data_IF_831695555819
#
_entry.id   IF_831695555819
#
_cell.length_a   1.000
_cell.length_b   1.000
_cell.length_c   1.000
_cell.angle_alpha   90.00
_cell.angle_beta   90.00
_cell.angle_gamma   90.00
#
_symmetry.space_group_name_H-M   'P 1'
#
loop_
_entity.id
_entity.type
_entity.pdbx_description
1 polymer ?
#
# COMPACT_ATOMS: atom_id res chain seq x y z
N UNK A 1 12.71 -16.01 32.76
CA UNK A 1 11.82 -14.88 31.51
C UNK A 1 9.92 -15.30 32.12
N UNK A 2 9.48 -13.77 32.43
CA UNK A 2 8.41 -13.82 33.16
C UNK A 2 7.08 -14.04 32.18
N UNK A 3 7.04 -15.44 31.60
CA UNK A 3 5.20 -14.85 30.72
C UNK A 3 4.31 -14.18 31.37
N UNK A 4 3.82 -13.55 30.54
CA UNK A 4 2.92 -12.41 30.90
C UNK A 4 1.79 -12.95 30.78
N UNK A 5 0.44 -12.62 31.59
CA UNK A 5 -0.64 -13.32 31.79
C UNK A 5 -1.33 -13.96 30.39
N UNK A 6 -0.89 -12.46 29.38
CA UNK A 6 -1.55 -12.38 28.13
C UNK A 6 -1.05 -13.51 27.21
N UNK A 7 0.37 -13.52 27.07
CA UNK A 7 0.50 -14.62 26.10
C UNK A 7 -0.17 -16.29 26.79
N UNK A 8 -0.91 -16.34 27.63
CA UNK A 8 -1.26 -17.67 28.10
C UNK A 8 -2.48 -17.91 27.57
N UNK A 9 -3.07 -16.51 26.98
CA UNK A 9 -4.72 -16.88 25.96
C UNK A 9 -3.95 -17.70 24.79
N UNK A 10 -5.25 -17.92 24.13
CA UNK A 10 -5.54 -18.43 22.92
C UNK A 10 -5.12 -17.35 21.72
N UNK A 11 -4.64 -17.55 20.57
CA UNK A 11 -3.92 -16.43 19.78
C UNK A 11 -5.42 -15.98 19.29
N UNK A 12 -6.69 -16.57 19.29
CA UNK A 12 -7.62 -15.68 18.62
C UNK A 12 -8.49 -14.98 19.58
N UNK A 13 -8.29 -15.47 20.95
CA UNK A 13 -8.80 -14.31 21.72
C UNK A 13 -8.29 -12.98 22.18
N UNK A 14 -7.06 -13.37 21.88
CA UNK A 14 -5.77 -12.49 21.73
C UNK A 14 -6.55 -11.01 20.54
N UNK A 15 -6.10 -11.88 19.44
CA UNK A 15 -6.96 -10.92 18.19
C UNK A 15 -8.00 -10.14 18.64
N UNK A 16 -9.53 -10.77 18.92
CA UNK A 16 -10.38 -10.29 19.01
C UNK A 16 -9.94 -9.39 20.08
N UNK A 17 -9.35 -9.04 21.41
CA UNK A 17 -8.72 -8.22 22.09
C UNK A 17 -8.24 -7.05 21.23
N UNK A 18 -7.49 -7.33 20.79
CA UNK A 18 -6.63 -6.06 19.55
C UNK A 18 -7.42 -5.44 18.78
N UNK A 19 -8.45 -6.33 18.22
CA UNK A 19 -9.78 -5.31 17.12
C UNK A 19 -10.76 -4.50 18.23
N UNK A 20 -10.33 -4.59 19.16
CA UNK A 20 -11.22 -3.37 20.22
C UNK A 20 -10.27 -2.24 20.62
N UNK A 21 -9.36 -2.35 20.00
CA UNK A 21 -8.12 -1.47 20.87
C UNK A 21 -7.65 -0.41 19.99
N UNK A 22 -7.10 1.46 19.70
CA UNK A 22 -7.26 1.85 19.01
C UNK A 22 -5.30 1.72 18.80
N UNK A 23 -5.33 1.73 17.13
CA UNK A 23 -4.11 1.59 16.72
C UNK A 23 -2.63 1.75 16.96
N UNK A 24 -2.60 3.27 17.60
CA UNK A 24 -1.56 3.71 18.70
C UNK A 24 -1.03 2.51 19.50
N UNK A 25 -2.29 2.08 20.50
CA UNK A 25 -1.67 1.32 21.42
C UNK A 25 -1.32 -0.29 20.64
N UNK A 26 -1.76 -0.23 19.92
CA UNK A 26 -1.48 -1.72 19.33
C UNK A 26 -0.07 -1.55 18.75
N UNK A 27 0.51 -0.55 18.11
CA UNK A 27 1.44 -0.67 17.91
C UNK A 27 2.52 -0.62 19.32
N UNK A 28 2.45 -0.27 20.33
CA UNK A 28 3.43 -0.09 21.51
C UNK A 28 2.92 -1.74 21.73
N UNK A 29 1.83 -1.89 22.11
CA UNK A 29 2.01 -3.79 22.29
C UNK A 29 2.47 -4.64 21.36
N UNK A 30 2.31 -4.38 19.90
CA UNK A 30 3.13 -5.24 19.29
C UNK A 30 4.84 -5.24 19.65
N UNK A 31 5.45 -4.10 20.46
CA UNK A 31 6.78 -4.17 20.43
C UNK A 31 7.39 -4.73 21.78
N UNK A 32 6.45 -5.19 22.72
CA UNK A 32 6.48 -6.00 24.25
C UNK A 32 7.00 -7.53 24.31
N UNK A 33 6.50 -8.25 23.22
CA UNK A 33 6.72 -9.39 22.95
C UNK A 33 6.46 -10.02 21.70
N UNK A 34 7.63 -11.11 21.46
CA UNK A 34 6.92 -11.71 20.17
C UNK A 34 5.84 -12.53 19.96
N UNK A 35 5.20 -13.02 20.48
CA UNK A 35 4.06 -13.40 20.39
C UNK A 35 3.16 -12.28 20.83
N UNK A 36 3.04 -11.61 21.16
CA UNK A 36 1.98 -10.23 21.14
C UNK A 36 2.85 -10.00 19.93
N UNK A 37 3.72 -9.51 19.07
CA UNK A 37 3.69 -8.99 17.81
C UNK A 37 3.02 -9.54 17.14
N UNK A 38 3.37 -11.02 16.77
CA UNK A 38 2.64 -11.77 15.93
C UNK A 38 0.95 -11.80 16.32
N UNK A 39 0.25 -11.69 17.49
CA UNK A 39 -0.81 -11.59 17.22
C UNK A 39 -1.76 -10.22 16.86
N UNK A 40 -0.78 -9.36 17.20
CA UNK A 40 -0.83 -7.83 16.23
C UNK A 40 -1.09 -7.64 14.93
N UNK A 41 0.04 -8.44 14.29
CA UNK A 41 -0.23 -8.55 12.70
C UNK A 41 -1.15 -8.45 12.25
N UNK A 42 -2.30 -8.90 12.40
CA UNK A 42 -3.50 -8.51 11.71
C UNK A 42 -4.18 -6.96 11.97
N UNK A 43 -3.78 -6.79 12.71
CA UNK A 43 -4.75 -5.40 12.99
C UNK A 43 -3.75 -4.28 12.87
N UNK A 44 -2.47 -4.63 12.45
CA UNK A 44 -1.38 -3.72 12.47
C UNK A 44 -1.08 -3.56 10.88
N UNK A 45 -1.48 -4.55 10.11
CA UNK A 45 -1.39 -4.27 8.76
C UNK A 45 -2.81 -4.26 7.81
N UNK A 46 -3.97 -4.43 8.87
CA UNK A 46 -5.31 -4.59 8.10
C UNK A 46 -5.50 -3.51 6.71
N UNK A 47 -5.05 -2.15 7.60
CA UNK A 47 -4.99 -1.04 6.34
C UNK A 47 -3.72 0.02 6.58
N UNK A 48 -3.31 -0.60 5.03
CA UNK A 48 -1.94 0.43 4.77
C UNK A 48 -2.11 1.87 3.90
N UNK A 49 -1.01 2.29 3.74
CA UNK A 49 -1.16 4.05 3.19
C UNK A 49 -0.34 3.95 2.75
N UNK A 50 -0.02 4.55 1.48
CA UNK A 50 1.19 4.79 0.33
C UNK A 50 0.43 5.87 -0.27
N UNK A 51 1.44 7.10 -0.43
CA UNK A 51 1.51 8.34 -1.39
C UNK A 51 1.59 8.06 -2.14
N UNK A 52 1.41 9.05 -3.55
CA UNK A 52 1.21 8.96 -4.84
C UNK A 52 3.05 9.69 -5.00
N UNK A 53 4.06 8.54 -5.09
CA UNK A 53 4.92 8.67 -5.23
C UNK A 53 5.60 7.75 -5.77
N UNK A 54 7.14 7.67 -6.20
CA UNK A 54 8.14 6.66 -6.46
C UNK A 54 8.54 6.08 -5.50
N UNK A 55 8.54 6.43 -4.19
CA UNK A 55 8.81 5.89 -2.68
C UNK A 55 7.33 5.33 -2.10
N UNK A 56 6.52 5.71 -2.34
CA UNK A 56 5.46 5.18 -2.17
C UNK A 56 4.89 3.37 -2.88
N UNK A 57 5.25 4.01 -4.44
CA UNK A 57 4.86 2.82 -5.33
C UNK A 57 6.01 1.49 -5.24
N UNK A 58 7.10 2.20 -4.61
CA UNK A 58 8.51 0.70 -4.10
C UNK A 58 8.14 0.29 -2.74
N UNK A 59 7.68 0.81 -1.89
CA UNK A 59 6.66 0.30 -0.56
C UNK A 59 5.55 -0.41 -1.01
N UNK A 60 5.09 -0.18 -1.80
CA UNK A 60 3.83 -1.03 -2.91
C UNK A 60 4.43 -2.83 -2.47
N UNK A 61 5.82 -2.07 -3.41
CA UNK A 61 6.00 -3.38 -4.34
C UNK A 61 7.11 -4.50 -3.24
N UNK A 62 7.18 -3.41 -2.23
CA UNK A 62 7.87 -4.33 -1.07
C UNK A 62 6.83 -4.89 -0.57
N UNK A 63 5.44 -4.17 -0.15
CA UNK A 63 4.75 -4.80 0.63
C UNK A 63 4.17 -6.26 0.00
N UNK A 64 3.72 -6.20 -1.33
CA UNK A 64 3.50 -7.41 -1.73
C UNK A 64 5.18 -8.47 -2.04
N UNK A 65 5.58 -8.00 -1.66
CA UNK A 65 7.09 -9.87 -1.49
C UNK A 65 7.36 -10.11 -0.03
N UNK A 66 6.56 -9.13 0.89
CA UNK A 66 6.45 -9.62 2.42
C UNK A 66 5.60 -10.37 2.58
N UNK A 67 5.49 -11.31 3.83
CA UNK A 67 4.71 -11.92 4.72
C UNK A 67 3.34 -10.98 5.08
N UNK A 68 3.86 -9.47 5.11
CA UNK A 68 2.81 -8.78 5.35
C UNK A 68 1.76 -8.64 4.51
N UNK A 69 1.81 -8.54 3.64
CA UNK A 69 0.63 -8.45 2.64
C UNK A 69 -0.39 -9.73 2.97
N UNK A 70 0.10 -10.68 3.47
CA UNK A 70 -1.27 -11.82 3.91
C UNK A 70 -2.43 -10.94 5.30
N UNK A 71 -2.10 -10.35 5.98
CA UNK A 71 -2.66 -9.54 6.67
C UNK A 71 -3.73 -8.28 6.24
N UNK A 72 -3.60 -8.02 5.04
CA UNK A 72 -3.85 -6.33 4.27
C UNK A 72 -5.05 -6.67 4.10
N UNK A 73 -6.15 -6.00 4.36
CA UNK A 73 -7.42 -6.46 4.01
C UNK A 73 -7.93 -5.16 3.11
N UNK A 74 -7.27 -4.10 3.00
CA UNK A 74 -7.51 -2.61 2.33
C UNK A 74 -6.18 -1.71 2.04
N UNK A 75 -6.29 -1.18 1.27
CA UNK A 75 -4.84 -0.05 1.30
C UNK A 75 -5.67 1.51 0.60
N UNK A 76 -5.42 2.94 1.13
CA UNK A 76 -5.41 3.34 0.48
C UNK A 76 -3.94 4.37 -0.52
N UNK A 77 -4.24 4.84 -1.63
CA UNK A 77 -3.23 5.27 -1.82
C UNK A 77 -3.35 6.70 -2.33
N UNK A 78 -3.01 7.44 -1.17
CA UNK A 78 -2.70 9.07 -1.17
C UNK A 78 -2.64 9.68 -2.52
N UNK A 79 -3.52 9.91 -3.03
CA UNK A 79 -2.65 11.45 -4.50
C UNK A 79 -2.27 12.57 -3.74
N UNK A 80 -1.77 13.69 -3.86
CA UNK A 80 -1.44 14.80 -3.50
C UNK A 80 -2.79 15.74 -3.77
N UNK A 81 -3.48 16.38 -3.29
CA UNK A 81 -4.32 17.83 -3.75
C UNK A 81 -3.41 18.44 -4.96
N UNK A 82 -3.92 17.74 -6.10
CA UNK A 82 -3.71 18.72 -7.39
C UNK A 82 -4.23 19.85 -7.02
N UNK A 83 -3.42 21.19 -7.11
CA UNK A 83 -3.18 22.42 -7.54
C UNK A 83 -5.27 22.38 -8.22
N UNK A 84 -5.96 23.23 -8.00
CA UNK A 84 -7.13 23.57 -8.71
C UNK A 84 -6.38 24.74 -10.04
N UNK A 85 -5.28 23.93 -10.68
CA UNK A 85 -5.19 24.51 -12.09
C UNK A 85 -6.43 24.16 -12.91
N UNK A 86 -6.69 25.74 -13.52
CA UNK A 86 -7.26 25.68 -14.66
C UNK A 86 -7.63 24.40 -15.68
N UNK A 87 -8.24 23.46 -15.97
CA UNK A 87 -8.14 22.85 -16.84
C UNK A 87 -7.14 23.57 -18.06
N UNK A 88 -7.57 24.78 -18.44
CA UNK A 88 -7.16 24.77 -19.49
C UNK A 88 -5.17 25.80 -19.72
N UNK A 89 -5.08 25.77 -18.00
CA UNK A 89 -3.30 25.94 -17.63
C UNK A 89 -2.95 24.47 -18.19
N UNK A 90 -3.39 23.02 -17.62
CA UNK A 90 -2.87 21.99 -17.50
C UNK A 90 -2.39 22.24 -19.12
N UNK A 91 -3.58 21.73 -20.16
CA UNK A 91 -3.37 21.92 -21.51
C UNK A 91 -2.00 22.33 -22.23
N UNK A 92 -2.00 23.95 -21.63
CA UNK A 92 -1.12 24.33 -22.12
C UNK A 92 0.71 24.32 -21.56
N UNK A 93 0.54 24.18 -20.56
CA UNK A 93 1.60 24.33 -19.69
C UNK A 93 2.43 22.80 -19.26
N UNK A 94 1.35 22.13 -19.50
CA UNK A 94 1.94 20.43 -18.87
C UNK A 94 1.81 19.28 -19.95
N UNK A 95 0.94 19.52 -20.57
CA UNK A 95 0.40 18.57 -21.59
C UNK A 95 -0.44 18.94 -22.99
N UNK A 96 0.98 19.97 -23.32
CA UNK A 96 0.35 20.20 -24.86
C UNK A 96 0.02 19.58 -26.05
N UNK A 97 -0.97 19.46 -26.56
CA UNK A 97 -1.63 18.44 -27.82
C UNK A 97 -0.49 17.85 -28.60
N UNK A 98 0.75 18.71 -28.55
CA UNK A 98 1.99 18.32 -29.58
C UNK A 98 2.75 17.05 -28.78
N UNK A 99 2.99 17.59 -27.27
CA UNK A 99 3.54 16.68 -26.26
C UNK A 99 2.64 15.36 -26.37
N UNK A 100 1.67 15.37 -26.11
CA UNK A 100 0.60 14.37 -25.81
C UNK A 100 0.73 13.26 -27.14
N UNK A 101 0.97 14.22 -28.26
CA UNK A 101 0.65 13.51 -29.36
C UNK A 101 2.47 12.30 -29.71
N UNK A 102 3.10 13.19 -29.21
CA UNK A 102 4.13 12.32 -29.58
C UNK A 102 4.65 11.19 -28.27
N UNK A 103 4.14 11.66 -26.89
CA UNK A 103 4.00 10.64 -26.09
C UNK A 103 3.33 9.65 -26.10
N UNK A 104 2.13 9.63 -26.80
CA UNK A 104 1.33 9.02 -27.15
C UNK A 104 1.94 7.94 -28.35
N UNK A 105 2.14 8.32 -29.16
CA UNK A 105 2.79 8.04 -30.50
C UNK A 105 3.93 6.46 -29.80
N UNK A 106 5.11 7.30 -29.20
CA UNK A 106 5.55 6.04 -28.64
C UNK A 106 5.21 4.90 -27.73
N UNK A 107 4.00 5.04 -27.34
CA UNK A 107 3.45 4.08 -26.46
C UNK A 107 2.94 2.92 -27.51
N UNK A 108 2.01 3.27 -28.85
CA UNK A 108 1.78 3.22 -29.51
C UNK A 108 2.83 2.41 -30.79
N UNK A 109 3.64 2.95 -30.94
CA UNK A 109 4.72 2.34 -31.68
C UNK A 109 5.77 1.51 -31.44
N UNK A 110 5.60 1.52 -29.62
CA UNK A 110 6.42 0.73 -29.04
C UNK A 110 5.80 -1.24 -28.75
N UNK A 111 4.58 -0.77 -29.11
CA UNK A 111 3.47 -1.81 -29.44
C UNK A 111 3.25 -2.96 -30.70
N UNK A 112 4.32 -3.10 -31.54
CA UNK A 112 4.12 -3.72 -32.44
C UNK A 112 4.93 -4.66 -32.76
N UNK A 113 5.66 -5.59 -31.81
CA UNK A 113 6.37 -6.65 -31.62
C UNK A 113 5.83 -7.94 -31.08
N UNK A 114 4.54 -7.70 -30.91
CA UNK A 114 3.99 -8.69 -29.90
C UNK A 114 2.91 -9.94 -30.47
N UNK A 115 2.35 -9.12 -31.88
CA UNK A 115 1.03 -10.45 -32.19
C UNK A 115 1.51 -10.80 -33.48
N UNK A 116 2.78 -11.93 -33.50
CA UNK A 116 2.49 -12.74 -34.34
C UNK A 116 2.29 -14.36 -33.92
N UNK A 117 0.86 -14.72 -34.25
CA UNK A 117 -0.29 -15.63 -33.85
C UNK A 117 0.64 -16.65 -34.42
N UNK A 118 0.93 -18.06 -33.91
CA UNK A 118 1.41 -19.16 -34.38
C UNK A 118 0.07 -19.74 -35.29
N UNK A 119 0.47 -20.05 -36.61
CA UNK A 119 -0.36 -20.82 -37.52
C UNK A 119 -0.41 -22.18 -37.24
#
# INVERSE_FOLDING_TARGET
>A
MTVSRLETLPIEICRIIIDFITTWTVKDLSCTSKWLREACLPALFRHVEFPFSEAGFDGLKSLVKSDAHYNVVSFTYVVPELPKADFDSFKFDLLTPDSYVETAKELYDAGDDADESPS
#
